data_IF_864996274110
#
_entry.id   IF_864996274110
#
_cell.length_a   1.000
_cell.length_b   1.000
_cell.length_c   1.000
_cell.angle_alpha   90.00
_cell.angle_beta   90.00
_cell.angle_gamma   90.00
#
_symmetry.space_group_name_H-M   'P 1'
#
loop_
_entity.id
_entity.type
_entity.pdbx_description
1 polymer ?
#
# COMPACT_ATOMS: atom_id res chain seq x y z
N UNK A 1 -19.45 1.88 -6.01
CA UNK A 1 -18.96 1.81 -4.25
C UNK A 1 -17.51 1.76 -4.78
N UNK A 2 -16.84 3.06 -4.38
CA UNK A 2 -15.18 3.13 -4.30
C UNK A 2 -14.93 2.01 -2.75
N UNK A 3 -14.25 0.57 -3.57
CA UNK A 3 -13.68 -0.01 -3.06
C UNK A 3 -12.23 0.26 -1.98
N UNK A 4 -12.38 1.36 -1.73
CA UNK A 4 -11.20 2.15 -0.91
C UNK A 4 -10.89 1.23 0.13
N UNK A 5 -9.46 0.18 -0.70
CA UNK A 5 -8.22 -0.08 0.46
C UNK A 5 -8.38 1.12 1.87
N UNK A 6 -8.81 0.28 2.42
CA UNK A 6 -8.06 0.91 3.89
C UNK A 6 -6.85 0.75 4.41
N UNK A 7 -6.39 1.86 4.90
CA UNK A 7 -4.64 1.77 5.33
C UNK A 7 -4.17 1.84 7.41
N UNK A 8 -3.40 0.81 7.19
CA UNK A 8 -3.36 1.41 9.15
C UNK A 8 -2.79 2.30 8.94
N UNK A 9 -2.49 2.67 10.39
CA UNK A 9 -1.83 3.76 10.72
C UNK A 9 -0.33 3.48 10.71
N UNK A 10 -0.18 2.34 10.46
CA UNK A 10 1.17 1.57 10.50
C UNK A 10 2.47 1.88 9.26
N UNK A 11 0.89 1.16 8.70
CA UNK A 11 1.36 0.92 6.81
C UNK A 11 0.81 2.48 6.00
N UNK A 12 0.66 3.84 6.63
CA UNK A 12 0.71 4.96 6.50
C UNK A 12 1.91 5.70 6.78
N UNK A 13 3.01 5.31 7.95
CA UNK A 13 4.33 6.01 8.20
C UNK A 13 5.08 5.39 7.66
N UNK A 14 4.87 3.83 7.46
CA UNK A 14 5.84 3.68 6.20
C UNK A 14 5.64 4.27 4.64
N UNK A 15 4.65 4.63 4.40
CA UNK A 15 4.10 5.09 2.74
C UNK A 15 4.64 6.61 3.01
N UNK A 16 5.00 7.31 4.25
CA UNK A 16 5.51 8.65 4.89
C UNK A 16 6.65 8.23 4.60
N UNK A 17 7.56 7.27 4.92
CA UNK A 17 8.90 7.26 4.79
C UNK A 17 9.56 7.40 3.05
N UNK A 18 8.69 7.07 2.52
CA UNK A 18 8.66 7.28 0.80
C UNK A 18 8.89 8.50 0.23
N UNK A 19 9.64 8.88 -0.31
CA UNK A 19 9.31 10.51 -1.00
C UNK A 19 8.21 10.80 -1.40
N UNK A 20 7.89 11.99 -1.71
CA UNK A 20 6.63 12.48 -2.14
C UNK A 20 6.09 12.18 -3.40
N UNK A 21 7.23 12.18 -4.32
CA UNK A 21 6.77 12.28 -5.57
C UNK A 21 6.83 10.94 -6.44
N UNK A 22 7.50 9.60 -5.51
CA UNK A 22 6.89 8.39 -5.85
C UNK A 22 6.23 7.67 -4.77
N UNK A 23 5.72 8.35 -3.91
CA UNK A 23 4.36 8.09 -2.86
C UNK A 23 2.85 7.46 -3.76
N UNK A 24 2.48 8.80 -4.40
CA UNK A 24 1.33 8.05 -5.70
C UNK A 24 1.76 6.67 -6.02
N UNK A 25 2.72 6.97 -6.85
CA UNK A 25 3.02 5.45 -7.47
C UNK A 25 2.88 4.11 -6.14
N UNK A 26 4.04 4.53 -5.26
CA UNK A 26 3.91 3.21 -4.74
C UNK A 26 2.43 2.90 -3.86
N UNK A 27 1.87 4.07 -3.44
CA UNK A 27 0.72 3.82 -2.81
C UNK A 27 -0.54 2.99 -3.77
N UNK A 28 -0.72 3.50 -5.17
CA UNK A 28 -1.13 2.70 -6.05
C UNK A 28 -1.33 1.41 -6.46
N UNK A 29 0.33 1.09 -6.14
CA UNK A 29 0.47 -0.29 -6.78
C UNK A 29 0.37 -1.37 -5.18
N UNK A 30 0.47 -1.11 -4.11
CA UNK A 30 -0.03 -1.79 -2.96
C UNK A 30 -1.48 -1.50 -3.05
N UNK A 31 -2.08 -0.77 -3.71
CA UNK A 31 -3.82 -0.73 -3.42
C UNK A 31 -4.08 -1.43 -4.42
N UNK A 32 -3.46 -2.09 -5.45
CA UNK A 32 -3.74 -3.10 -6.49
C UNK A 32 -2.95 -4.20 -5.83
N UNK A 33 -2.36 -4.74 -5.22
CA UNK A 33 -1.46 -5.89 -4.68
C UNK A 33 -2.56 -6.32 -3.97
N UNK A 34 -3.53 -5.34 -2.75
CA UNK A 34 -3.87 -5.60 -1.89
C UNK A 34 -5.35 -6.36 -2.70
N UNK A 35 -6.10 -5.13 -3.78
CA UNK A 35 -6.91 -5.85 -4.99
C UNK A 35 -6.75 -7.31 -5.09
N UNK A 36 -5.91 -7.04 -5.96
CA UNK A 36 -5.63 -8.48 -6.44
C UNK A 36 -5.33 -9.43 -5.79
N UNK A 37 -4.59 -9.54 -4.37
CA UNK A 37 -5.12 -10.28 -3.26
C UNK A 37 -6.66 -10.38 -2.36
N UNK A 38 -7.58 -9.68 -2.62
CA UNK A 38 -8.96 -9.79 -2.36
C UNK A 38 -8.52 -9.05 -0.73
N UNK A 39 -7.53 -8.46 -0.14
CA UNK A 39 -7.16 -7.55 1.00
C UNK A 39 -7.84 -6.39 0.85
N UNK A 40 -8.63 -6.14 1.85
CA UNK A 40 -9.09 -5.00 1.85
C UNK A 40 -8.89 -3.96 3.19
N UNK A 41 -7.38 -4.35 3.93
CA UNK A 41 -7.05 -3.57 4.57
C UNK A 41 -5.28 -3.66 4.34
N UNK A 42 -4.88 -2.58 4.03
CA UNK A 42 -3.40 -2.57 4.28
C UNK A 42 -2.99 -2.66 5.65
N UNK A 43 -2.41 -3.10 6.12
CA UNK A 43 -1.59 -3.88 6.86
C UNK A 43 0.17 -3.30 6.69
N UNK A 44 1.46 -3.48 7.38
CA UNK A 44 2.73 -3.05 7.49
C UNK A 44 3.32 -4.48 6.78
N UNK A 45 2.33 -5.59 6.95
CA UNK A 45 2.82 -7.02 6.25
C UNK A 45 2.05 -6.80 4.91
N UNK A 46 1.11 -6.11 4.55
CA UNK A 46 0.76 -6.22 3.37
C UNK A 46 1.53 -4.85 2.21
N UNK A 47 1.87 -3.78 2.94
CA UNK A 47 2.94 -2.63 2.72
C UNK A 47 4.56 -3.34 2.11
N UNK A 48 4.91 -3.96 3.42
CA UNK A 48 6.33 -4.99 2.80
C UNK A 48 6.00 -6.15 1.75
N UNK A 49 4.99 -6.82 1.93
CA UNK A 49 4.99 -7.68 1.04
C UNK A 49 5.05 -7.51 -0.68
N UNK A 50 4.40 -6.22 -1.05
CA UNK A 50 4.12 -4.93 -1.88
C UNK A 50 5.21 -4.45 -2.16
N UNK A 51 6.06 -4.01 -1.48
CA UNK A 51 7.62 -3.57 -1.65
C UNK A 51 8.75 -4.28 -1.93
N UNK A 52 8.44 -5.73 -1.45
CA UNK A 52 9.27 -6.84 -1.95
C UNK A 52 9.29 -7.04 -3.59
N UNK A 53 7.48 -6.72 -3.96
CA UNK A 53 7.66 -6.91 -5.59
C UNK A 53 8.34 -5.81 -6.28
N UNK A 54 8.44 -4.65 -5.88
CA UNK A 54 8.86 -3.14 -6.18
C UNK A 54 10.25 -3.46 -6.95
N UNK A 55 10.92 -4.53 -6.07
CA UNK A 55 12.15 -4.64 -6.53
C UNK A 55 12.47 -5.32 -8.03
#
# INVERSE_FOLDING_TARGET
>A
MSESVSWTSEAEAKLKEIPFFVRPAARKKIEKFAQDADIREITVQVYEQAKKQFG
#
